data_IF_684244566135
#
_entry.id   IF_684244566135
#
_cell.length_a   1.000
_cell.length_b   1.000
_cell.length_c   1.000
_cell.angle_alpha   90.00
_cell.angle_beta   90.00
_cell.angle_gamma   90.00
#
_symmetry.space_group_name_H-M   'P 1'
#
loop_
_entity.id
_entity.type
_entity.pdbx_description
1 polymer ?
#
# COMPACT_ATOMS: atom_id res chain seq x y z
N UNK A 1 -37.69 -37.99 123.77
CA UNK A 1 -37.66 -37.86 122.69
C UNK A 1 -37.79 -37.12 121.86
N UNK A 2 -39.46 -37.07 122.05
CA UNK A 2 -40.05 -35.69 121.14
C UNK A 2 -40.18 -34.48 121.65
N UNK A 3 -39.37 -34.00 122.39
CA UNK A 3 -38.99 -32.68 122.98
C UNK A 3 -37.32 -31.68 122.07
N UNK A 4 -36.67 -33.18 122.11
CA UNK A 4 -34.94 -33.07 121.67
C UNK A 4 -35.39 -32.53 120.19
N UNK A 5 -35.80 -33.68 119.33
CA UNK A 5 -36.05 -33.28 118.09
C UNK A 5 -37.28 -31.97 117.39
N UNK A 6 -38.15 -31.69 118.51
CA UNK A 6 -38.86 -30.12 118.55
C UNK A 6 -37.97 -29.23 118.20
N UNK A 7 -36.78 -29.30 119.50
CA UNK A 7 -35.66 -28.10 119.47
C UNK A 7 -35.01 -28.10 118.41
N UNK A 8 -34.32 -28.96 117.90
CA UNK A 8 -33.12 -29.24 116.64
C UNK A 8 -34.38 -28.47 115.33
N UNK A 9 -35.54 -29.10 115.31
CA UNK A 9 -36.73 -28.78 114.12
C UNK A 9 -36.96 -26.71 114.57
N UNK A 10 -37.08 -26.38 115.45
CA UNK A 10 -37.24 -25.49 115.98
C UNK A 10 -35.79 -24.21 115.91
N UNK A 11 -34.55 -24.80 115.80
CA UNK A 11 -33.48 -24.31 115.38
C UNK A 11 -33.16 -24.41 113.99
N UNK A 12 -33.67 -25.21 113.35
CA UNK A 12 -33.39 -25.19 111.97
C UNK A 12 -34.65 -24.18 111.58
N UNK A 13 -35.47 -24.27 111.88
CA UNK A 13 -36.90 -23.18 111.54
C UNK A 13 -36.52 -21.85 111.60
N UNK A 14 -35.95 -21.89 113.09
CA UNK A 14 -35.21 -20.28 113.41
C UNK A 14 -34.06 -20.00 112.12
N UNK A 15 -33.18 -20.88 111.95
CA UNK A 15 -31.93 -20.57 110.54
C UNK A 15 -32.88 -20.36 109.25
N UNK A 16 -33.87 -20.76 108.94
CA UNK A 16 -34.56 -20.87 107.65
C UNK A 16 -35.65 -19.24 107.57
N UNK A 17 -36.21 -18.99 109.05
CA UNK A 17 -36.24 -17.83 109.09
C UNK A 17 -35.37 -16.32 109.18
N UNK A 18 -34.29 -16.69 109.86
CA UNK A 18 -33.09 -15.66 109.89
C UNK A 18 -32.42 -15.38 107.90
N UNK A 19 -32.58 -16.70 107.88
CA UNK A 19 -31.85 -16.29 105.86
C UNK A 19 -32.77 -15.91 105.35
N UNK A 20 -34.29 -16.21 105.68
CA UNK A 20 -35.43 -15.20 104.97
C UNK A 20 -35.14 -13.38 105.57
N UNK A 21 -34.99 -13.57 106.52
CA UNK A 21 -34.88 -12.22 107.10
C UNK A 21 -33.88 -11.43 106.63
N UNK A 22 -32.56 -12.37 106.11
CA UNK A 22 -31.53 -11.87 105.30
C UNK A 22 -31.82 -11.71 104.07
N UNK A 23 -32.17 -12.98 103.45
CA UNK A 23 -32.63 -12.04 102.25
C UNK A 23 -33.18 -11.36 101.92
N UNK A 24 -34.63 -10.81 102.71
CA UNK A 24 -35.56 -9.77 102.90
C UNK A 24 -34.71 -8.38 103.48
N UNK A 25 -33.76 -8.24 103.89
CA UNK A 25 -32.93 -6.94 104.35
C UNK A 25 -32.30 -6.49 103.06
N UNK A 26 -32.06 -7.60 102.46
CA UNK A 26 -31.28 -8.00 100.90
C UNK A 26 -31.81 -6.98 99.75
N UNK A 27 -32.98 -7.77 99.52
CA UNK A 27 -34.84 -7.09 98.90
C UNK A 27 -35.02 -5.82 99.08
N UNK A 28 -35.26 -5.43 100.43
CA UNK A 28 -35.36 -3.99 100.72
C UNK A 28 -34.24 -3.05 100.64
N UNK A 29 -32.77 -3.59 100.79
CA UNK A 29 -31.52 -2.73 100.19
C UNK A 29 -31.68 -2.45 98.77
N UNK A 30 -31.76 -3.62 98.04
CA UNK A 30 -32.03 -3.41 96.47
C UNK A 30 -33.15 -2.23 96.13
N UNK A 31 -33.95 -2.69 96.39
CA UNK A 31 -34.96 -1.89 96.63
C UNK A 31 -35.23 -0.68 96.93
N UNK A 32 -34.55 -0.02 98.07
CA UNK A 32 -33.77 1.34 98.63
C UNK A 32 -32.54 1.82 97.42
N UNK A 33 -31.80 0.86 96.63
CA UNK A 33 -31.04 1.16 95.74
C UNK A 33 -31.70 1.52 94.13
N UNK A 34 -32.44 1.00 94.27
CA UNK A 34 -33.38 0.87 92.72
C UNK A 34 -34.31 2.46 92.73
N UNK A 35 -34.78 2.47 94.23
CA UNK A 35 -35.24 4.00 94.62
C UNK A 35 -34.57 5.51 94.14
N UNK A 36 -33.41 5.14 95.33
CA UNK A 36 -32.32 6.42 94.92
C UNK A 36 -31.99 6.49 92.75
N UNK A 37 -31.74 5.24 92.50
CA UNK A 37 -31.72 5.31 90.82
C UNK A 37 -32.51 6.16 90.25
N UNK A 38 -33.63 5.90 90.34
CA UNK A 38 -34.98 6.23 90.02
C UNK A 38 -34.79 7.97 90.55
N UNK A 39 -34.87 8.40 91.56
CA UNK A 39 -34.62 9.64 91.75
C UNK A 39 -33.40 10.72 91.42
N UNK A 40 -32.35 10.25 90.85
CA UNK A 40 -31.39 10.55 90.46
C UNK A 40 -31.81 10.63 88.41
N UNK A 41 -32.73 9.46 87.98
CA UNK A 41 -33.17 9.45 86.58
C UNK A 41 -34.33 10.55 86.62
N UNK A 42 -35.26 10.92 87.21
CA UNK A 42 -36.42 11.95 87.50
C UNK A 42 -35.92 13.25 86.99
N UNK A 43 -35.41 13.96 87.22
CA UNK A 43 -35.14 15.28 86.91
C UNK A 43 -34.21 15.13 85.15
N UNK A 44 -33.64 14.02 84.85
CA UNK A 44 -33.27 14.06 83.07
C UNK A 44 -34.76 13.79 82.46
N UNK A 45 -35.33 13.54 83.00
CA UNK A 45 -37.45 12.67 82.54
C UNK A 45 -37.89 13.76 82.37
N UNK A 46 -37.45 14.75 83.71
CA UNK A 46 -38.62 16.08 83.60
C UNK A 46 -38.33 16.52 82.09
N UNK A 47 -37.03 16.75 82.47
CA UNK A 47 -36.19 18.05 81.68
C UNK A 47 -36.01 17.61 79.89
N UNK A 48 -36.50 16.27 79.52
CA UNK A 48 -37.01 15.56 78.58
C UNK A 48 -38.22 15.68 77.86
N UNK A 49 -39.02 15.59 78.99
CA UNK A 49 -40.83 15.93 79.12
C UNK A 49 -40.58 17.60 78.61
N UNK A 50 -40.36 18.30 79.73
CA UNK A 50 -40.29 19.72 79.05
C UNK A 50 -39.60 20.00 77.50
N UNK A 51 -38.75 19.67 76.97
CA UNK A 51 -38.09 19.81 75.75
C UNK A 51 -39.43 18.90 74.85
N UNK A 52 -39.87 18.24 75.40
CA UNK A 52 -40.90 17.49 74.54
C UNK A 52 -42.18 18.57 73.99
N UNK A 53 -42.48 19.39 75.04
CA UNK A 53 -43.76 20.31 74.98
C UNK A 53 -42.80 21.15 74.11
N UNK A 54 -41.86 21.55 74.35
CA UNK A 54 -41.39 22.77 73.24
C UNK A 54 -41.24 22.63 71.98
N UNK A 55 -40.96 21.51 71.67
CA UNK A 55 -41.02 20.75 70.50
C UNK A 55 -42.47 20.70 69.52
N UNK A 56 -42.93 20.38 70.49
CA UNK A 56 -44.51 20.06 70.32
C UNK A 56 -45.38 21.48 69.53
N UNK A 57 -45.00 22.56 70.67
CA UNK A 57 -45.04 23.63 70.36
C UNK A 57 -44.48 24.59 68.74
N UNK A 58 -43.32 24.50 68.81
CA UNK A 58 -42.49 24.38 67.91
C UNK A 58 -43.28 23.78 66.58
N UNK A 59 -43.54 22.88 66.37
CA UNK A 59 -44.23 22.28 65.73
C UNK A 59 -45.71 22.69 65.22
N UNK A 60 -46.40 22.81 66.00
CA UNK A 60 -47.45 23.50 65.94
C UNK A 60 -47.86 24.89 65.09
N UNK A 61 -46.61 25.40 65.47
CA UNK A 61 -46.66 26.70 65.09
C UNK A 61 -45.87 27.16 63.57
N UNK A 62 -45.19 25.90 63.34
CA UNK A 62 -44.37 25.67 61.54
C UNK A 62 -45.69 25.34 60.79
N UNK A 63 -46.39 24.19 61.66
CA UNK A 63 -47.90 23.77 60.85
C UNK A 63 -49.05 25.01 60.74
N UNK A 64 -49.02 26.08 61.51
CA UNK A 64 -49.83 27.04 61.18
C UNK A 64 -49.18 27.82 60.39
N UNK A 65 -48.16 28.28 60.10
CA UNK A 65 -47.35 29.28 59.21
C UNK A 65 -47.33 28.63 58.06
N UNK A 66 -46.91 26.83 57.81
CA UNK A 66 -47.03 26.22 56.60
C UNK A 66 -48.85 26.48 56.10
N UNK A 67 -49.73 26.39 56.65
CA UNK A 67 -50.97 26.43 56.35
C UNK A 67 -51.79 27.91 55.72
N UNK A 68 -50.97 29.12 56.36
CA UNK A 68 -51.11 30.61 56.03
C UNK A 68 -50.56 30.36 54.79
N UNK A 69 -49.01 29.75 54.29
CA UNK A 69 -48.49 30.07 53.08
C UNK A 69 -49.66 29.32 51.99
N UNK A 70 -49.66 28.30 52.42
CA UNK A 70 -50.68 27.38 51.51
C UNK A 70 -51.59 28.38 51.19
N UNK A 71 -52.42 28.88 52.29
CA UNK A 71 -53.95 29.77 51.97
C UNK A 71 -53.27 30.92 50.94
N UNK A 72 -52.41 31.17 51.23
CA UNK A 72 -51.76 32.79 50.65
C UNK A 72 -51.14 32.06 49.21
N UNK A 73 -50.68 31.07 48.43
CA UNK A 73 -50.09 30.24 47.59
C UNK A 73 -51.32 30.12 46.75
N UNK A 74 -52.58 29.58 47.29
CA UNK A 74 -53.94 28.71 46.85
C UNK A 74 -55.04 29.69 46.14
N UNK A 75 -54.64 30.88 46.84
CA UNK A 75 -55.80 31.82 46.54
C UNK A 75 -55.48 32.40 45.08
N UNK A 76 -55.77 32.26 44.30
CA UNK A 76 -55.54 32.60 42.88
C UNK A 76 -56.05 34.10 42.47
N UNK A 77 -56.61 34.80 43.15
CA UNK A 77 -56.32 36.28 43.64
C UNK A 77 -55.47 36.97 43.99
N UNK A 78 -55.02 36.34 44.96
CA UNK A 78 -53.31 36.98 45.43
C UNK A 78 -52.54 37.50 44.48
N UNK A 79 -51.94 38.85 44.64
CA UNK A 79 -51.39 39.41 43.50
C UNK A 79 -49.65 39.14 43.93
N UNK A 80 -50.04 38.70 44.87
CA UNK A 80 -48.08 38.57 45.24
C UNK A 80 -47.69 36.91 44.48
N UNK A 81 -48.41 36.43 43.95
CA UNK A 81 -48.30 35.02 43.48
C UNK A 81 -48.01 35.14 41.86
N UNK A 82 -48.71 36.25 41.41
CA UNK A 82 -48.17 36.45 39.90
C UNK A 82 -47.54 37.17 39.66
N UNK A 83 -46.72 37.18 39.31
CA UNK A 83 -45.06 37.52 38.25
C UNK A 83 -45.47 37.62 36.33
N UNK A 84 -45.99 38.81 36.49
CA UNK A 84 -45.90 39.76 35.26
C UNK A 84 -45.04 39.56 34.46
N UNK A 85 -44.93 38.56 33.76
CA UNK A 85 -43.69 38.33 32.62
C UNK A 85 -43.40 39.57 31.29
N UNK A 86 -44.40 39.93 31.67
CA UNK A 86 -44.65 41.25 30.43
C UNK A 86 -44.91 40.82 28.81
N UNK A 87 -45.01 41.61 28.23
CA UNK A 87 -45.72 41.23 26.68
C UNK A 87 -46.84 41.51 26.45
N UNK A 88 -47.39 42.08 25.19
CA UNK A 88 -48.86 41.61 25.06
C UNK A 88 -49.38 40.95 23.98
N UNK A 89 -50.18 39.48 24.75
CA UNK A 89 -50.82 39.00 23.70
C UNK A 89 -51.59 39.40 22.76
N UNK A 90 -50.84 39.16 21.77
CA UNK A 90 -51.81 39.88 20.93
C UNK A 90 -52.90 39.67 20.15
N UNK A 91 -54.19 40.42 20.39
CA UNK A 91 -55.22 40.62 19.73
C UNK A 91 -55.52 39.92 18.76
N UNK A 92 -56.83 38.82 19.22
CA UNK A 92 -57.69 38.16 18.18
C UNK A 92 -57.69 38.88 16.80
N UNK A 93 -58.05 39.58 16.43
CA UNK A 93 -57.69 40.48 14.92
C UNK A 93 -55.74 40.64 14.77
N UNK A 94 -55.17 40.64 15.38
CA UNK A 94 -53.91 40.44 15.28
C UNK A 94 -53.23 39.38 14.72
N UNK A 95 -53.60 37.95 15.61
CA UNK A 95 -53.51 36.79 15.46
C UNK A 95 -53.94 36.32 14.05
N UNK A 96 -55.61 36.96 13.45
CA UNK A 96 -55.67 36.86 12.25
C UNK A 96 -55.06 37.67 11.29
N UNK A 97 -54.46 38.92 11.09
CA UNK A 97 -53.95 38.98 10.40
C UNK A 97 -52.41 38.09 10.20
N UNK A 98 -51.71 37.80 11.26
CA UNK A 98 -50.30 36.98 11.23
C UNK A 98 -51.27 35.63 10.52
N UNK A 99 -51.96 35.14 10.57
CA UNK A 99 -51.82 34.01 9.86
C UNK A 99 -52.05 34.36 8.50
N UNK A 100 -53.05 35.57 7.96
CA UNK A 100 -52.83 35.08 6.97
C UNK A 100 -51.73 35.51 6.06
N UNK A 101 -51.09 36.59 6.57
CA UNK A 101 -49.41 36.71 6.20
C UNK A 101 -48.95 35.56 5.94
N UNK A 102 -48.96 34.88 7.04
CA UNK A 102 -47.72 33.49 6.87
C UNK A 102 -48.67 32.45 5.50
N UNK A 103 -50.09 32.53 5.57
CA UNK A 103 -50.52 31.75 4.10
C UNK A 103 -50.53 32.04 3.14
N UNK A 104 -50.23 33.59 2.98
CA UNK A 104 -49.67 34.50 2.10
C UNK A 104 -48.03 34.09 1.36
N UNK A 105 -47.44 33.96 2.41
CA UNK A 105 -45.76 33.67 2.26
C UNK A 105 -45.78 32.24 2.14
N UNK A 106 -46.46 31.28 2.68
CA UNK A 106 -46.88 29.58 2.16
C UNK A 106 -46.84 29.39 1.14
N UNK A 107 -47.73 29.81 0.42
CA UNK A 107 -48.20 29.52 -1.12
C UNK A 107 -47.35 30.18 -1.92
N UNK A 108 -46.52 31.33 -1.44
CA UNK A 108 -44.88 31.85 -2.39
C UNK A 108 -43.78 30.42 -2.69
N UNK A 109 -43.90 30.51 -1.25
CA UNK A 109 -42.49 29.14 -1.11
C UNK A 109 -43.25 27.83 -1.55
N UNK A 110 -44.74 27.25 -1.62
CA UNK A 110 -44.80 26.47 -2.68
C UNK A 110 -44.72 26.60 -3.51
N UNK A 111 -45.18 27.26 -4.33
CA UNK A 111 -45.20 28.18 -5.30
C UNK A 111 -43.24 28.05 -6.08
N UNK A 112 -42.27 28.37 -5.43
CA UNK A 112 -40.83 28.77 -5.50
C UNK A 112 -40.73 26.83 -6.00
N UNK A 113 -41.11 26.29 -4.80
CA UNK A 113 -40.90 25.14 -4.21
C UNK A 113 -41.10 24.10 -6.16
N UNK A 114 -42.65 24.17 -6.55
CA UNK A 114 -42.37 23.80 -7.28
C UNK A 114 -42.28 24.08 -9.03
N UNK A 115 -41.38 25.43 -8.59
CA UNK A 115 -40.83 25.55 -9.93
C UNK A 115 -39.26 25.41 -10.01
N UNK A 116 -38.44 25.17 -9.07
CA UNK A 116 -37.69 24.22 -8.54
C UNK A 116 -37.21 23.00 -9.10
N UNK A 117 -38.53 22.09 -8.61
CA UNK A 117 -38.72 20.67 -8.80
C UNK A 117 -38.86 20.55 -9.98
N UNK A 118 -39.54 21.16 -11.49
CA UNK A 118 -39.75 21.31 -11.99
C UNK A 118 -38.17 21.46 -13.17
N UNK A 119 -37.58 22.28 -12.84
CA UNK A 119 -36.40 22.60 -13.21
C UNK A 119 -35.33 21.78 -13.15
N UNK A 120 -35.53 21.25 -11.67
CA UNK A 120 -34.43 19.85 -10.99
C UNK A 120 -35.06 18.49 -11.65
N UNK A 121 -35.86 18.01 -12.08
CA UNK A 121 -36.62 17.23 -13.07
C UNK A 121 -36.05 17.40 -14.94
N UNK A 122 -36.23 18.68 -15.17
CA UNK A 122 -35.56 19.20 -16.66
C UNK A 122 -33.92 18.43 -17.03
N UNK A 123 -33.24 19.29 -15.74
CA UNK A 123 -31.76 19.09 -15.51
C UNK A 123 -31.84 17.73 -15.50
N UNK A 124 -32.01 16.75 -14.66
CA UNK A 124 -31.88 15.81 -14.18
C UNK A 124 -32.30 14.89 -15.42
N UNK A 125 -32.89 15.18 -16.39
CA UNK A 125 -33.07 14.37 -17.89
C UNK A 125 -32.25 14.86 -18.88
N UNK A 126 -31.91 16.04 -18.74
CA UNK A 126 -31.12 15.98 -19.67
C UNK A 126 -29.46 15.54 -18.96
N UNK A 127 -28.94 16.08 -17.92
CA UNK A 127 -27.74 15.09 -17.43
C UNK A 127 -27.55 13.72 -17.66
N UNK A 128 -29.17 12.88 -17.86
CA UNK A 128 -29.16 11.02 -17.78
C UNK A 128 -29.10 11.33 -19.51
N UNK A 129 -29.35 12.01 -20.13
CA UNK A 129 -29.30 11.64 -21.92
C UNK A 129 -28.16 12.10 -22.12
N UNK A 130 -27.40 12.91 -21.68
CA UNK A 130 -26.04 13.38 -21.69
C UNK A 130 -24.87 11.70 -21.34
N UNK A 131 -25.26 11.85 -20.26
CA UNK A 131 -24.53 10.27 -19.41
C UNK A 131 -24.58 9.08 -20.63
N UNK A 132 -26.16 8.91 -21.22
CA UNK A 132 -25.94 7.70 -22.14
C UNK A 132 -25.46 8.47 -23.14
N UNK A 133 -24.97 8.99 -23.53
CA UNK A 133 -24.85 9.38 -25.54
C UNK A 133 -23.56 9.21 -24.86
N UNK A 134 -22.26 9.79 -23.89
CA UNK A 134 -21.15 9.65 -23.63
C UNK A 134 -20.94 8.20 -23.44
N UNK A 135 -21.84 7.45 -22.63
CA UNK A 135 -21.26 6.34 -22.56
C UNK A 135 -21.39 5.10 -24.11
N UNK A 136 -22.48 5.65 -24.72
CA UNK A 136 -22.82 4.77 -25.92
C UNK A 136 -21.48 5.29 -26.74
N UNK A 137 -21.03 6.59 -26.96
CA UNK A 137 -19.71 7.21 -27.21
C UNK A 137 -18.43 6.81 -27.49
N UNK A 138 -18.39 5.91 -26.23
CA UNK A 138 -16.77 5.81 -25.19
C UNK A 138 -16.71 4.45 -26.29
N UNK A 139 -17.59 3.11 -26.81
CA UNK A 139 -16.78 2.09 -27.00
C UNK A 139 -16.46 2.23 -28.68
N UNK A 140 -17.18 2.89 -29.40
CA UNK A 140 -16.98 3.62 -30.54
C UNK A 140 -15.48 4.13 -30.92
N UNK A 141 -15.65 4.79 -29.98
CA UNK A 141 -14.15 6.19 -30.09
C UNK A 141 -13.41 5.10 -29.23
N UNK A 142 -13.06 3.85 -28.51
CA UNK A 142 -12.33 3.41 -27.55
C UNK A 142 -11.63 2.05 -29.47
N UNK A 143 -12.69 1.59 -30.08
CA UNK A 143 -12.71 0.98 -31.43
C UNK A 143 -11.87 1.78 -32.27
N UNK A 144 -12.19 2.91 -32.26
CA UNK A 144 -11.66 3.61 -33.50
C UNK A 144 -9.96 4.18 -33.24
N UNK A 145 -9.57 4.56 -31.57
CA UNK A 145 -8.45 4.79 -31.35
C UNK A 145 -7.46 3.04 -31.40
N UNK A 146 -8.32 1.77 -30.99
CA UNK A 146 -7.59 0.52 -31.58
C UNK A 146 -6.98 0.35 -33.10
N UNK A 147 -7.93 0.91 -33.96
CA UNK A 147 -7.92 0.71 -35.07
C UNK A 147 -6.92 1.71 -35.65
N UNK A 148 -6.58 2.74 -35.34
CA UNK A 148 -5.62 3.90 -35.67
C UNK A 148 -4.47 3.41 -34.96
N UNK A 149 -4.07 2.90 -33.95
CA UNK A 149 -2.86 2.27 -33.41
C UNK A 149 -2.57 1.19 -33.90
N UNK A 150 -3.09 0.05 -34.81
CA UNK A 150 -2.64 -1.24 -35.61
C UNK A 150 -2.59 -0.06 -37.48
N UNK A 151 -3.26 0.63 -37.76
CA UNK A 151 -2.58 1.72 -38.87
C UNK A 151 -1.65 2.26 -38.47
N UNK A 152 -1.15 2.27 -37.42
CA UNK A 152 0.41 3.72 -36.84
C UNK A 152 1.07 2.82 -36.74
N UNK A 153 0.99 1.39 -36.38
CA UNK A 153 2.29 0.30 -36.15
C UNK A 153 2.30 -0.05 -37.48
N UNK A 154 1.27 -0.97 -38.30
CA UNK A 154 1.40 -0.85 -39.76
C UNK A 154 2.08 0.39 -40.93
N UNK A 155 1.90 1.80 -40.73
CA UNK A 155 3.08 2.71 -41.10
C UNK A 155 4.41 2.63 -40.69
N UNK A 156 4.33 2.07 -39.14
CA UNK A 156 5.73 2.19 -38.58
C UNK A 156 6.62 1.39 -39.40
N UNK A 157 6.21 0.33 -39.52
CA UNK A 157 6.64 -1.03 -40.12
C UNK A 157 7.04 -1.09 -41.68
N UNK A 158 6.24 -0.52 -42.29
CA UNK A 158 6.51 -0.40 -43.75
C UNK A 158 7.87 1.02 -43.87
N UNK A 159 7.42 1.99 -42.87
CA UNK A 159 8.42 2.97 -43.11
C UNK A 159 9.86 2.24 -42.84
N UNK A 160 9.72 1.51 -42.11
CA UNK A 160 11.21 0.81 -41.58
C UNK A 160 12.14 -0.31 -42.72
N UNK A 161 10.39 -1.00 -43.39
CA UNK A 161 11.20 -1.47 -44.78
C UNK A 161 11.74 -0.87 -46.02
N UNK A 162 10.81 0.26 -46.14
CA UNK A 162 11.54 0.84 -47.20
C UNK A 162 13.05 1.79 -46.92
N UNK A 163 13.10 1.99 -45.35
CA UNK A 163 14.49 2.48 -45.14
C UNK A 163 15.33 1.59 -45.06
N UNK A 164 15.33 0.71 -44.85
CA UNK A 164 16.33 -0.84 -45.30
C UNK A 164 16.57 -1.04 -46.91
N UNK A 165 15.25 -0.73 -47.97
CA UNK A 165 15.77 -1.35 -49.08
C UNK A 165 16.53 0.19 -49.52
N UNK A 166 15.92 1.48 -49.26
CA UNK A 166 16.91 2.45 -49.37
C UNK A 166 18.30 2.70 -49.14
N UNK A 167 18.54 1.35 -48.02
CA UNK A 167 20.04 1.14 -47.54
C UNK A 167 20.60 0.14 -48.65
N UNK A 168 19.98 -0.64 -48.58
CA UNK A 168 20.47 -1.85 -50.14
C UNK A 168 20.57 -0.86 -51.49
N UNK A 169 19.94 0.02 -50.92
CA UNK A 169 20.24 0.39 -52.56
C UNK A 169 21.21 1.71 -52.67
N UNK A 170 21.28 2.55 -51.71
CA UNK A 170 22.23 3.05 -51.69
C UNK A 170 23.74 2.41 -51.82
N UNK A 171 23.18 1.24 -50.72
CA UNK A 171 24.77 0.37 -50.94
C UNK A 171 25.13 -0.08 -52.77
N UNK A 172 24.22 -0.54 -53.47
CA UNK A 172 24.17 -1.05 -54.62
C UNK A 172 24.79 -0.17 -55.53
N UNK A 173 24.23 1.19 -55.27
CA UNK A 173 24.76 2.17 -56.32
C UNK A 173 25.89 2.64 -55.95
N UNK A 174 26.37 2.71 -54.58
CA UNK A 174 27.64 3.00 -54.52
C UNK A 174 28.44 1.81 -55.10
N UNK A 175 28.66 0.90 -55.28
CA UNK A 175 29.60 -0.49 -55.57
C UNK A 175 29.20 -0.31 -57.05
N UNK A 176 28.07 0.13 -57.83
CA UNK A 176 27.92 0.34 -59.44
C UNK A 176 28.62 1.69 -59.66
N UNK A 177 28.74 2.78 -58.97
CA UNK A 177 29.98 3.48 -58.99
C UNK A 177 31.30 3.54 -58.63
N UNK A 178 31.85 3.11 -58.11
CA UNK A 178 32.65 2.49 -58.03
C UNK A 178 33.23 1.56 -59.11
N UNK A 179 32.43 0.55 -59.39
CA UNK A 179 32.94 -0.37 -60.62
C UNK A 179 32.99 0.74 -62.34
N UNK A 180 31.76 1.34 -62.01
CA UNK A 180 32.22 2.92 -62.90
C UNK A 180 33.23 3.21 -63.18
N UNK A 181 33.80 4.09 -61.69
CA UNK A 181 35.14 4.15 -62.24
C UNK A 181 36.35 3.96 -62.06
N UNK A 182 36.49 2.31 -61.84
CA UNK A 182 37.67 1.55 -62.00
C UNK A 182 37.64 1.05 -63.37
N UNK A 183 36.48 0.95 -64.37
CA UNK A 183 36.22 0.58 -65.45
C UNK A 183 37.04 2.31 -66.27
N UNK A 184 36.55 3.46 -66.05
CA UNK A 184 36.89 4.35 -66.33
C UNK A 184 38.54 4.58 -66.44
N UNK A 185 39.02 4.18 -65.21
CA UNK A 185 40.55 4.57 -64.70
C UNK A 185 41.60 3.30 -65.50
N UNK A 186 40.50 2.71 -65.82
CA UNK A 186 41.40 1.04 -66.75
C UNK A 186 41.33 1.91 -67.79
N UNK A 187 40.44 2.34 -68.86
CA UNK A 187 40.33 2.76 -70.03
C UNK A 187 40.92 3.95 -69.82
N UNK A 188 41.37 4.88 -69.59
CA UNK A 188 42.06 5.86 -69.37
C UNK A 188 43.92 5.13 -69.08
N UNK A 189 43.61 4.56 -68.65
CA UNK A 189 45.19 4.15 -68.42
C UNK A 189 45.41 2.98 -69.58
N UNK A 190 44.61 2.45 -70.38
CA UNK A 190 44.92 1.65 -71.86
C UNK A 190 45.22 2.73 -72.56
N UNK A 191 44.38 3.82 -72.62
CA UNK A 191 44.55 4.89 -73.47
C UNK A 191 46.58 5.73 -73.78
N UNK A 192 46.32 5.47 -72.16
CA UNK A 192 47.75 6.12 -71.90
C UNK A 192 49.02 5.13 -72.76
N UNK A 193 48.64 3.89 -72.49
CA UNK A 193 49.96 2.91 -72.70
C UNK A 193 49.27 2.65 -74.12
N UNK A 194 48.33 2.47 -74.85
CA UNK A 194 48.47 2.49 -76.28
C UNK A 194 49.22 3.84 -77.15
N UNK A 195 48.62 4.98 -76.37
CA UNK A 195 49.38 6.54 -76.99
C UNK A 195 51.00 6.28 -76.55
N UNK A 196 51.58 5.53 -75.89
CA UNK A 196 53.03 5.68 -76.08
C UNK A 196 53.71 4.52 -76.82
N UNK A 197 53.03 3.10 -77.01
CA UNK A 197 53.04 2.17 -77.81
C UNK A 197 53.33 2.60 -79.01
N UNK A 198 52.39 3.40 -79.71
CA UNK A 198 52.28 3.81 -81.14
C UNK A 198 53.53 4.94 -80.92
N UNK A 199 53.67 5.79 -80.10
CA UNK A 199 54.91 6.44 -80.15
C UNK A 199 56.41 6.00 -79.64
N UNK A 200 56.36 4.43 -80.08
CA UNK A 200 57.72 3.87 -79.63
C UNK A 200 58.07 3.84 -78.31
N UNK A 201 57.74 4.26 -77.37
CA UNK A 201 58.01 3.98 -75.84
C UNK A 201 57.50 3.42 -74.83
N UNK A 202 58.64 3.10 -74.02
CA UNK A 202 58.44 1.87 -73.25
C UNK A 202 57.38 2.14 -72.45
N UNK A 203 56.59 1.14 -71.77
CA UNK A 203 55.59 1.11 -70.80
C UNK A 203 55.51 1.66 -69.78
N UNK A 204 54.66 2.49 -68.97
CA UNK A 204 55.29 3.00 -67.45
C UNK A 204 55.68 2.06 -66.41
N UNK A 205 56.68 2.54 -66.17
CA UNK A 205 57.14 1.79 -65.13
C UNK A 205 57.02 0.92 -64.13
N UNK A 206 55.50 1.27 -63.85
CA UNK A 206 54.79 1.03 -62.22
C UNK A 206 54.52 -0.72 -62.88
N UNK A 207 53.98 -0.83 -64.34
CA UNK A 207 53.71 -2.17 -64.99
C UNK A 207 54.99 -2.81 -64.74
N UNK A 208 56.22 -2.58 -65.37
CA UNK A 208 57.59 -3.70 -65.30
C UNK A 208 57.31 -3.95 -63.81
N UNK A 209 56.97 -2.98 -62.78
CA UNK A 209 57.09 -3.67 -61.66
C UNK A 209 56.72 -4.55 -61.05
N UNK A 210 54.96 -4.44 -61.46
CA UNK A 210 53.91 -5.20 -61.62
C UNK A 210 54.54 -6.62 -62.00
N UNK A 211 54.76 -6.69 -63.42
CA UNK A 211 55.05 -7.65 -64.09
C UNK A 211 56.51 -8.63 -63.04
N UNK A 212 57.72 -8.07 -62.98
CA UNK A 212 58.40 -8.68 -62.15
C UNK A 212 58.48 -9.15 -60.92
N UNK A 213 56.81 -8.30 -60.05
CA UNK A 213 56.23 -9.05 -58.75
C UNK A 213 55.51 -10.71 -59.42
N UNK A 214 55.29 -10.22 -60.27
CA UNK A 214 54.12 -11.50 -61.11
C UNK A 214 55.66 -12.77 -61.27
N UNK A 215 56.04 -12.59 -62.15
CA UNK A 215 57.48 -13.39 -62.28
C UNK A 215 57.90 -13.92 -61.08
N UNK A 216 58.28 -12.81 -59.97
CA UNK A 216 58.81 -13.58 -58.86
C UNK A 216 58.07 -14.55 -58.05
N UNK A 217 56.74 -14.25 -58.16
CA UNK A 217 55.36 -14.96 -57.07
C UNK A 217 55.11 -16.27 -57.94
N UNK A 218 55.36 -16.60 -59.06
CA UNK A 218 55.62 -17.27 -60.35
C UNK A 218 56.49 -18.50 -59.47
N UNK A 219 57.49 -18.11 -59.71
CA UNK A 219 59.00 -18.53 -59.52
C UNK A 219 58.71 -19.01 -57.62
N UNK A 220 58.19 -18.54 -56.80
CA UNK A 220 58.46 -18.62 -55.69
C UNK A 220 57.12 -20.07 -55.31
N UNK A 221 55.69 -20.15 -56.28
CA UNK A 221 55.01 -20.58 -56.29
C UNK A 221 55.52 -22.16 -57.04
N UNK A 222 56.33 -22.07 -57.21
CA UNK A 222 57.11 -23.47 -58.60
C UNK A 222 57.83 -23.78 -57.44
N UNK A 223 58.42 -22.74 -56.94
CA UNK A 223 59.81 -23.25 -55.66
C UNK A 223 59.23 -24.12 -54.88
N UNK A 224 57.87 -23.26 -54.13
CA UNK A 224 57.23 -24.15 -53.03
C UNK A 224 56.52 -25.29 -53.21
N UNK A 225 55.72 -25.42 -54.72
CA UNK A 225 55.29 -26.44 -54.91
C UNK A 225 56.71 -27.85 -55.33
N UNK A 226 57.56 -27.73 -55.93
CA UNK A 226 58.91 -28.46 -55.69
C UNK A 226 59.02 -29.01 -54.27
N UNK A 227 59.36 -28.29 -53.27
CA UNK A 227 59.23 -28.65 -51.73
C UNK A 227 58.54 -29.62 -51.34
N UNK A 228 57.33 -29.10 -51.72
CA UNK A 228 56.04 -30.11 -51.31
C UNK A 228 55.86 -31.37 -51.79
N UNK A 229 56.93 -31.48 -53.21
CA UNK A 229 56.76 -32.89 -53.76
C UNK A 229 57.54 -33.49 -53.22
N UNK A 230 58.90 -32.97 -53.06
CA UNK A 230 60.29 -33.19 -52.30
C UNK A 230 60.31 -33.56 -50.73
N UNK A 231 59.41 -32.94 -50.14
CA UNK A 231 58.70 -33.43 -48.83
C UNK A 231 57.71 -34.73 -48.28
N UNK A 232 56.51 -34.45 -49.65
CA UNK A 232 56.21 -35.77 -49.59
C UNK A 232 56.66 -36.99 -49.94
N UNK A 233 57.69 -36.74 -51.02
CA UNK A 233 59.02 -38.01 -51.19
C UNK A 233 59.96 -38.35 -50.22
N UNK A 234 60.09 -37.22 -49.64
CA UNK A 234 61.61 -37.49 -47.95
C UNK A 234 60.41 -38.38 -46.37
N UNK A 235 59.02 -39.01 -46.94
CA UNK A 235 58.62 -39.65 -45.97
C UNK A 235 59.27 -40.64 -45.19
N UNK A 236 60.53 -40.71 -44.55
CA UNK A 236 60.67 -41.87 -43.39
C UNK A 236 61.09 -41.28 -42.63
N UNK A 237 60.08 -41.79 -41.59
CA UNK A 237 59.80 -41.67 -40.06
C UNK A 237 61.08 -41.02 -39.22
N UNK A 238 60.60 -39.68 -38.82
CA UNK A 238 61.15 -39.34 -37.80
C UNK A 238 60.44 -39.64 -36.67
N UNK A 239 60.95 -40.35 -35.64
CA UNK A 239 60.02 -40.95 -34.31
C UNK A 239 60.14 -39.61 -33.36
N UNK A 240 59.27 -38.99 -33.49
CA UNK A 240 58.31 -38.45 -31.97
C UNK A 240 58.33 -38.89 -31.08
N UNK A 241 58.55 -38.84 -29.47
CA UNK A 241 58.27 -39.59 -28.34
C UNK A 241 57.08 -38.72 -27.87
N UNK A 242 56.50 -37.57 -29.04
CA UNK A 242 55.15 -37.05 -28.16
C UNK A 242 53.64 -37.52 -28.29
N UNK A 243 52.83 -37.87 -27.30
CA UNK A 243 51.74 -38.25 -27.75
C UNK A 243 50.84 -37.56 -28.95
N UNK A 244 50.70 -38.53 -30.20
CA UNK A 244 49.65 -37.82 -31.38
C UNK A 244 48.87 -37.45 -30.86
N UNK A 245 48.04 -35.91 -30.63
CA UNK A 245 46.88 -35.77 -30.09
C UNK A 245 45.76 -36.16 -31.27
N UNK A 246 44.55 -36.54 -30.90
CA UNK A 246 43.87 -37.08 -32.23
C UNK A 246 42.95 -36.19 -32.64
N UNK A 247 43.37 -36.37 -33.80
CA UNK A 247 42.80 -34.98 -35.15
C UNK A 247 41.62 -34.89 -35.87
N UNK A 248 40.82 -36.31 -35.08
CA UNK A 248 39.48 -36.37 -35.42
C UNK A 248 38.13 -36.69 -34.13
N UNK A 249 36.92 -36.42 -34.08
CA UNK A 249 36.03 -37.09 -33.28
C UNK A 249 34.86 -38.16 -33.41
N UNK A 250 34.55 -38.88 -33.15
CA UNK A 250 33.27 -39.61 -33.59
C UNK A 250 32.23 -39.52 -33.21
N UNK A 251 31.47 -38.89 -34.14
CA UNK A 251 30.30 -37.89 -33.27
C UNK A 251 28.94 -38.99 -32.78
N UNK A 252 28.15 -38.92 -31.84
CA UNK A 252 27.30 -39.81 -30.88
C UNK A 252 26.16 -40.13 -31.17
N UNK A 253 25.70 -39.40 -32.30
CA UNK A 253 24.12 -38.57 -32.79
C UNK A 253 23.87 -39.67 -33.53
N UNK A 254 22.50 -41.01 -33.50
CA UNK A 254 21.96 -41.82 -33.70
C UNK A 254 21.76 -41.39 -35.08
N UNK A 255 21.65 -40.23 -36.39
CA UNK A 255 21.70 -39.99 -37.35
C UNK A 255 23.38 -39.52 -38.23
N UNK A 256 23.87 -39.82 -37.82
CA UNK A 256 25.26 -39.63 -38.77
C UNK A 256 26.24 -40.54 -38.46
N UNK A 257 26.92 -40.87 -39.17
CA UNK A 257 27.65 -42.12 -39.94
C UNK A 257 28.68 -42.17 -38.52
N UNK A 258 29.41 -43.24 -37.78
CA UNK A 258 30.66 -43.56 -37.05
C UNK A 258 32.10 -43.53 -37.97
N UNK A 259 32.05 -42.35 -38.58
CA UNK A 259 33.40 -41.82 -39.37
C UNK A 259 33.97 -40.96 -38.59
N UNK A 260 35.03 -40.92 -38.55
CA UNK A 260 36.08 -39.82 -37.81
C UNK A 260 35.98 -38.82 -38.40
N UNK A 261 35.54 -37.48 -38.22
CA UNK A 261 35.47 -35.94 -38.56
C UNK A 261 36.63 -35.12 -37.86
N UNK A 262 37.44 -34.42 -39.16
CA UNK A 262 38.38 -33.70 -37.98
C UNK A 262 37.48 -32.49 -37.34
N UNK A 263 38.14 -31.93 -36.46
CA UNK A 263 37.69 -30.75 -35.87
C UNK A 263 37.70 -29.73 -36.33
N UNK A 264 38.23 -29.41 -37.64
CA UNK A 264 37.65 -28.29 -38.30
C UNK A 264 38.85 -26.98 -37.59
N UNK A 265 38.53 -26.16 -37.38
CA UNK A 265 38.85 -24.81 -37.07
C UNK A 265 38.38 -24.40 -35.90
N UNK A 266 37.56 -25.51 -35.33
CA UNK A 266 37.75 -25.46 -33.70
C UNK A 266 37.55 -26.67 -32.96
N UNK A 267 39.10 -26.68 -33.06
CA UNK A 267 39.73 -28.17 -32.22
C UNK A 267 39.34 -28.15 -30.90
N UNK A 268 38.86 -28.86 -29.99
CA UNK A 268 39.11 -29.19 -28.41
C UNK A 268 40.56 -28.75 -28.41
N UNK A 269 41.05 -27.35 -28.01
CA UNK A 269 42.09 -27.36 -27.01
C UNK A 269 42.05 -27.79 -25.61
N UNK A 270 43.29 -28.36 -24.76
CA UNK A 270 43.56 -28.87 -24.02
C UNK A 270 44.16 -27.10 -23.01
N UNK A 271 43.49 -26.55 -22.28
CA UNK A 271 43.86 -25.42 -21.84
C UNK A 271 45.67 -26.06 -21.34
N UNK A 272 46.52 -24.95 -22.05
CA UNK A 272 47.76 -25.12 -20.41
C UNK A 272 47.64 -24.77 -19.34
N UNK A 273 48.44 -25.49 -18.29
CA UNK A 273 48.16 -25.36 -16.94
C UNK A 273 48.85 -23.56 -16.96
N UNK A 274 48.10 -23.02 -15.83
CA UNK A 274 47.92 -21.95 -15.68
C UNK A 274 49.23 -21.80 -15.30
N UNK A 275 50.37 -20.94 -16.37
CA UNK A 275 51.76 -20.82 -15.65
C UNK A 275 51.93 -19.70 -14.16
N UNK A 276 53.04 -19.97 -14.00
CA UNK A 276 52.98 -18.97 -12.64
C UNK A 276 52.77 -17.43 -12.75
N UNK A 277 52.66 -16.81 -13.66
CA UNK A 277 52.84 -15.36 -13.96
C UNK A 277 51.08 -15.00 -13.91
N UNK A 278 49.92 -15.82 -14.13
CA UNK A 278 49.09 -15.44 -13.94
C UNK A 278 48.37 -14.63 -12.32
N UNK A 279 49.18 -14.82 -11.76
CA UNK A 279 49.18 -13.82 -10.19
C UNK A 279 48.84 -12.50 -10.49
N UNK A 280 49.68 -11.96 -11.44
CA UNK A 280 49.24 -10.62 -11.43
C UNK A 280 48.03 -9.97 -12.86
N UNK A 281 47.13 -10.50 -12.72
CA UNK A 281 46.02 -10.72 -14.12
C UNK A 281 44.62 -10.53 -13.02
N UNK A 282 44.47 -8.77 -12.98
CA UNK A 282 43.50 -8.76 -12.46
C UNK A 282 41.93 -8.36 -13.58
N UNK A 283 40.83 -9.25 -13.65
CA UNK A 283 40.13 -9.04 -14.33
C UNK A 283 39.36 -7.56 -13.92
N UNK A 284 38.43 -7.41 -15.07
CA UNK A 284 38.47 -5.66 -14.90
C UNK A 284 37.21 -5.79 -14.28
N UNK A 285 36.34 -4.97 -13.79
CA UNK A 285 35.14 -5.33 -13.05
C UNK A 285 34.56 -4.67 -14.00
N UNK A 286 32.98 -4.82 -14.57
CA UNK A 286 31.44 -4.80 -15.28
C UNK A 286 31.13 -3.23 -14.24
N UNK A 287 30.67 -2.56 -14.77
CA UNK A 287 29.53 -1.35 -14.43
C UNK A 287 28.55 -1.95 -14.71
N UNK A 288 27.93 -1.99 -13.71
CA UNK A 288 25.91 -2.01 -14.34
C UNK A 288 25.36 -0.82 -15.06
N UNK A 289 24.78 -1.74 -16.35
CA UNK A 289 24.15 -0.88 -17.01
C UNK A 289 23.01 -0.59 -16.58
N UNK A 290 22.87 0.35 -15.82
CA UNK A 290 20.49 1.29 -15.44
C UNK A 290 20.16 0.68 -16.47
N UNK A 291 18.79 0.17 -16.09
CA UNK A 291 17.62 0.03 -16.87
C UNK A 291 16.88 0.68 -16.41
#
# INVERSE_FOLDING_TARGET
>A
LKLYERLKNGDTEMQVMDEKIRVLKLKVAEKKRQIKLWFKALPVRNALDAHLVVLQIQYSQCKDRIKQMEEIFANPKNESRRRDLGGQDPSPPELLKKIEQLEVELVRKEKKLLETDFLYEHVSRLTDRMRVAAENGKQDTLLLAKRTNALQKKVKNRTQKTMALLAELSMKRALANKLQQEMRDKERFLMIVSSRIDQGLPPPKEIENEWLKVLRNEKMQKEAHAAEEEQAAAVNCVHTTAEQRPTAYIPDDEHSLLLPRPYGALAPFKPTEPGSNIRHFRKPTVKPTEI
#
